data_IF_007579483865
#
_entry.id   IF_007579483865
#
_cell.length_a   1.000
_cell.length_b   1.000
_cell.length_c   1.000
_cell.angle_alpha   90.00
_cell.angle_beta   90.00
_cell.angle_gamma   90.00
#
_symmetry.space_group_name_H-M   'P 1'
#
loop_
_entity.id
_entity.type
_entity.pdbx_description
1 polymer ?
#
# COMPACT_ATOMS: atom_id res chain seq x y z
N UNK A 1 7.80 -7.58 -26.69
CA UNK A 1 8.02 -7.54 -25.90
C UNK A 1 7.69 -6.73 -25.62
N UNK A 2 7.66 -6.55 -25.76
CA UNK A 2 7.57 -5.94 -25.08
C UNK A 2 7.10 -5.84 -24.26
N UNK A 3 6.17 -6.50 -24.04
CA UNK A 3 5.65 -6.23 -22.89
C UNK A 3 6.55 -6.77 -22.26
N UNK A 4 7.26 -7.38 -22.33
CA UNK A 4 8.29 -7.44 -21.36
C UNK A 4 8.78 -6.45 -20.57
N UNK A 5 9.02 -5.73 -21.44
CA UNK A 5 9.82 -4.46 -21.34
C UNK A 5 9.19 -4.18 -19.95
N UNK A 6 8.03 -4.05 -19.82
CA UNK A 6 7.08 -3.55 -18.62
C UNK A 6 7.80 -4.07 -17.37
N UNK A 7 7.38 -5.22 -17.74
CA UNK A 7 8.01 -5.86 -16.18
C UNK A 7 9.51 -5.62 -15.99
N UNK A 8 10.19 -5.54 -16.96
CA UNK A 8 11.74 -5.42 -16.40
C UNK A 8 11.77 -3.87 -15.35
N UNK A 9 11.28 -3.34 -16.30
CA UNK A 9 11.08 -1.71 -15.68
C UNK A 9 10.41 -1.58 -14.24
N UNK A 10 9.28 -1.87 -14.28
CA UNK A 10 8.05 -1.81 -12.63
C UNK A 10 8.19 -0.57 -12.45
N UNK A 11 8.51 0.67 -13.56
CA UNK A 11 8.95 1.79 -12.84
C UNK A 11 7.29 2.72 -12.53
N UNK A 12 6.59 2.22 -13.46
CA UNK A 12 4.74 2.43 -13.13
C UNK A 12 4.27 2.18 -12.18
N UNK A 13 4.33 0.57 -11.60
CA UNK A 13 4.30 0.30 -10.80
C UNK A 13 5.29 0.61 -9.18
N UNK A 14 6.06 1.08 -9.25
CA UNK A 14 6.48 1.96 -8.28
C UNK A 14 6.08 2.61 -7.87
N UNK A 15 5.73 3.67 -9.06
CA UNK A 15 4.88 4.94 -8.50
C UNK A 15 3.92 4.93 -7.96
N UNK A 16 2.82 3.83 -8.63
CA UNK A 16 1.90 3.84 -8.07
C UNK A 16 1.66 2.94 -6.52
N UNK A 17 2.64 2.33 -6.36
CA UNK A 17 2.66 1.88 -4.56
C UNK A 17 3.14 2.93 -3.89
N UNK A 18 3.93 3.81 -4.29
CA UNK A 18 3.98 5.67 -3.57
C UNK A 18 3.09 6.21 -3.60
N UNK A 19 2.33 6.80 -4.77
CA UNK A 19 0.93 7.10 -4.72
C UNK A 19 0.47 5.97 -3.48
N UNK A 20 -0.25 5.10 -4.39
CA UNK A 20 -1.26 4.40 -3.06
C UNK A 20 -1.01 4.90 -1.80
N UNK A 21 0.22 4.76 -1.05
CA UNK A 21 0.66 4.64 0.70
C UNK A 21 0.19 5.97 1.09
N UNK A 22 0.73 7.25 -0.42
CA UNK A 22 0.20 8.65 0.24
C UNK A 22 -1.16 8.98 0.07
N UNK A 23 -1.83 7.97 -0.64
CA UNK A 23 -3.53 7.69 -0.81
C UNK A 23 -3.81 7.71 0.86
N UNK A 24 -3.31 6.76 1.56
CA UNK A 24 -3.69 6.36 2.37
C UNK A 24 -3.22 7.13 3.80
N UNK A 25 -2.27 7.68 3.68
CA UNK A 25 -1.63 8.72 4.28
C UNK A 25 -2.62 9.92 4.51
N UNK A 26 -3.08 10.42 3.32
CA UNK A 26 -3.92 11.64 3.10
C UNK A 26 -5.55 11.58 3.41
N UNK A 27 -5.55 10.25 2.97
CA UNK A 27 -7.30 10.26 2.73
C UNK A 27 -7.79 8.93 3.09
N UNK A 28 -6.55 7.82 3.33
CA UNK A 28 -7.19 6.42 3.90
C UNK A 28 -8.88 5.86 3.65
N UNK A 29 -8.80 5.76 2.11
CA UNK A 29 -10.54 5.15 1.89
C UNK A 29 -9.68 3.56 1.35
N UNK A 30 -11.29 3.15 1.37
CA UNK A 30 -10.66 1.37 1.25
C UNK A 30 -10.15 1.18 0.01
N UNK A 31 -10.52 1.55 -0.95
CA UNK A 31 -10.11 1.48 -2.41
C UNK A 31 -8.37 1.46 -2.53
N UNK A 32 -7.57 2.50 -1.57
CA UNK A 32 -6.35 2.91 -1.25
C UNK A 32 -5.79 1.62 -0.21
N UNK A 33 -6.80 0.74 0.57
CA UNK A 33 -6.20 0.10 1.25
C UNK A 33 -6.21 -1.33 0.77
N UNK A 34 -6.89 -1.37 -0.28
CA UNK A 34 -7.26 -2.76 -1.37
C UNK A 34 -6.12 -2.72 -2.40
N UNK A 35 -5.62 -1.57 -2.92
CA UNK A 35 -4.58 -1.76 -3.37
C UNK A 35 -3.29 -1.74 -2.62
N UNK A 36 -3.28 -1.20 -1.44
CA UNK A 36 -1.94 -1.66 -0.79
C UNK A 36 -1.32 -2.90 -0.71
N UNK A 37 -2.73 -3.74 -0.04
CA UNK A 37 -2.91 -5.24 -0.23
C UNK A 37 -2.39 -5.76 -1.30
N UNK A 38 -2.58 -5.68 -2.50
CA UNK A 38 -2.41 -6.00 -3.62
C UNK A 38 -0.86 -6.00 -4.35
N UNK A 39 -0.66 -4.78 -3.57
CA UNK A 39 0.90 -4.26 -3.92
C UNK A 39 1.42 -5.05 -3.04
N UNK A 40 1.29 -5.33 -1.81
CA UNK A 40 2.23 -6.23 -0.91
C UNK A 40 2.45 -7.26 -1.66
N UNK A 41 1.73 -7.55 -2.43
CA UNK A 41 2.34 -9.56 -3.16
C UNK A 41 3.18 -9.37 -3.83
N UNK A 42 3.19 -8.17 -4.14
CA UNK A 42 3.97 -8.04 -5.29
C UNK A 42 5.79 -7.74 -4.76
N UNK A 43 5.92 -6.40 -3.73
CA UNK A 43 6.61 -5.82 -2.99
C UNK A 43 6.96 -6.23 -1.46
N UNK A 44 7.85 -5.98 -1.05
CA UNK A 44 7.53 -6.08 0.86
C UNK A 44 7.30 -5.05 1.01
N UNK A 45 7.00 -4.50 2.40
CA UNK A 45 6.92 -3.37 2.95
C UNK A 45 7.82 -2.47 3.06
N UNK A 46 9.25 -3.14 3.33
CA UNK A 46 10.42 -2.08 2.56
C UNK A 46 10.67 -1.53 1.66
N UNK A 47 10.41 -2.47 0.69
CA UNK A 47 10.29 -1.75 -1.09
C UNK A 47 9.42 -0.79 -0.98
N UNK A 48 8.24 -0.93 -0.57
CA UNK A 48 7.20 0.09 -0.69
C UNK A 48 7.50 1.49 0.08
N UNK A 49 8.09 0.99 1.36
CA UNK A 49 8.56 2.63 2.43
C UNK A 49 9.72 3.08 1.36
N UNK A 50 10.71 2.64 0.70
CA UNK A 50 11.82 2.98 -0.12
C UNK A 50 11.01 3.63 -1.37
N UNK A 51 10.23 3.38 -2.13
CA UNK A 51 9.80 3.78 -3.31
C UNK A 51 8.99 5.37 -2.67
N UNK A 52 8.08 5.48 -1.67
CA UNK A 52 7.46 6.41 -0.72
C UNK A 52 8.46 7.31 -0.46
N UNK A 53 9.66 6.96 0.02
CA UNK A 53 10.34 8.17 0.30
C UNK A 53 11.59 8.45 -0.64
N UNK A 54 11.79 7.94 -1.95
CA UNK A 54 12.32 8.65 -2.75
C UNK A 54 11.19 9.30 -3.62
N UNK A 55 10.09 8.89 -3.58
CA UNK A 55 9.32 9.92 -4.63
C UNK A 55 8.51 11.03 -3.44
N UNK A 56 8.80 10.95 -2.37
CA UNK A 56 7.92 12.11 -1.16
C UNK A 56 9.13 12.30 -0.50
N UNK A 57 9.69 12.77 -0.63
CA UNK A 57 11.37 12.82 0.17
C UNK A 57 11.10 13.85 1.67
N UNK A 58 10.27 14.88 1.11
CA UNK A 58 9.79 15.81 2.11
C UNK A 58 8.63 15.28 3.04
N UNK A 59 8.07 14.34 2.45
CA UNK A 59 7.51 13.63 3.29
C UNK A 59 7.27 12.59 4.76
N UNK A 60 6.89 12.96 5.83
CA UNK A 60 7.22 12.22 6.93
C UNK A 60 7.28 9.87 6.74
N UNK A 61 7.56 9.58 6.60
CA UNK A 61 7.49 7.99 6.20
C UNK A 61 6.93 7.00 7.59
N UNK A 62 7.59 7.93 8.74
CA UNK A 62 7.07 7.33 9.83
C UNK A 62 5.15 7.39 9.92
N UNK A 63 4.85 8.84 9.69
CA UNK A 63 3.58 9.08 9.50
C UNK A 63 2.93 8.48 8.00
N UNK A 64 3.25 7.68 6.90
CA UNK A 64 2.77 6.74 5.90
C UNK A 64 3.13 5.64 7.16
N UNK A 65 4.18 4.97 7.60
CA UNK A 65 3.91 3.61 8.01
C UNK A 65 2.71 3.73 9.30
N UNK A 66 2.24 4.52 9.77
CA UNK A 66 1.30 4.67 10.79
C UNK A 66 0.03 4.62 10.04
N UNK A 67 -0.22 4.93 9.06
CA UNK A 67 -1.13 5.41 8.94
C UNK A 67 -2.31 4.11 8.25
N UNK A 68 -0.96 3.21 7.93
CA UNK A 68 -1.00 1.98 7.25
C UNK A 68 -2.44 0.48 8.61
N UNK A 69 -1.96 1.49 10.04
CA UNK A 69 -2.64 0.48 11.21
C UNK A 69 -3.96 1.74 11.09
N UNK A 70 -4.53 2.69 10.48
CA UNK A 70 -5.64 3.31 11.04
C UNK A 70 -6.80 3.06 9.86
N UNK A 71 -7.57 2.52 10.19
CA UNK A 71 -8.64 2.14 9.05
C UNK A 71 -10.39 2.59 9.60
N UNK A 72 -10.29 3.44 10.12
CA UNK A 72 -10.91 3.94 10.50
C UNK A 72 -12.18 4.25 9.71
N UNK A 73 -11.57 5.88 8.55
CA UNK A 73 -12.16 6.16 7.71
C UNK A 73 -12.65 5.48 6.93
N UNK A 74 -11.78 4.09 6.72
CA UNK A 74 -12.11 2.93 5.21
C UNK A 74 -13.70 2.57 5.66
N UNK A 75 -13.57 2.54 7.00
CA UNK A 75 -14.64 1.43 7.26
C UNK A 75 -16.34 2.25 7.66
N UNK A 76 -16.32 3.27 7.26
CA UNK A 76 -17.51 4.30 6.98
C UNK A 76 -17.71 4.14 5.58
N UNK A 77 -16.42 3.50 4.75
CA UNK A 77 -17.22 3.75 3.01
C UNK A 77 -17.65 3.15 2.39
N UNK A 78 -18.46 2.37 1.98
CA UNK A 78 -18.75 0.87 1.23
C UNK A 78 -17.37 0.16 0.75
N UNK A 79 -18.09 -1.01 0.15
CA UNK A 79 -16.92 -1.86 0.03
C UNK A 79 -16.77 -1.36 -2.11
N UNK A 80 -16.21 -0.95 -2.43
CA UNK A 80 -15.66 -0.66 -3.89
C UNK A 80 -15.69 -2.20 -4.58
N UNK A 81 -16.73 -1.95 -6.15
CA UNK A 81 -17.06 -3.25 -6.77
C UNK A 81 -15.30 -3.71 -7.10
N UNK A 82 -15.78 -4.82 -7.07
CA UNK A 82 -13.91 -5.63 -7.52
C UNK A 82 -14.74 -6.63 -8.27
N UNK A 83 -13.87 -7.29 -9.28
CA UNK A 83 -13.76 -8.35 -10.21
C UNK A 83 -13.67 -9.77 -9.38
N UNK A 84 -12.80 -9.40 -8.47
CA UNK A 84 -12.47 -10.76 -7.47
C UNK A 84 -13.06 -10.40 -6.25
N UNK A 85 -13.48 -11.65 -5.23
CA UNK A 85 -13.59 -11.66 -3.84
C UNK A 85 -12.67 -10.93 -3.03
N UNK A 86 -12.35 -9.97 -2.35
CA UNK A 86 -11.86 -9.72 -1.16
C UNK A 86 -12.48 -9.34 -0.09
N UNK A 87 -11.67 -10.07 0.78
CA UNK A 87 -12.26 -10.27 2.55
C UNK A 87 -11.98 -9.22 3.20
N UNK A 88 -11.90 -8.38 3.45
CA UNK A 88 -11.89 -6.77 4.18
C UNK A 88 -10.93 -6.94 5.41
N UNK A 89 -11.80 -8.13 5.98
CA UNK A 89 -11.17 -8.42 7.63
C UNK A 89 -9.77 -9.06 7.75
N UNK A 90 -9.18 -9.89 6.14
CA UNK A 90 -8.09 -10.59 6.34
C UNK A 90 -7.36 -9.26 5.37
N UNK A 91 -7.67 -8.98 4.27
CA UNK A 91 -7.07 -7.62 3.93
C UNK A 91 -6.47 -6.62 5.26
N UNK A 92 -7.10 -6.50 6.18
CA UNK A 92 -6.73 -5.66 7.30
C UNK A 92 -5.43 -6.07 8.46
N UNK A 93 -6.11 -7.47 8.44
CA UNK A 93 -5.27 -8.53 9.47
C UNK A 93 -3.67 -8.60 8.59
N UNK A 94 -3.90 -8.63 7.46
CA UNK A 94 -2.63 -8.97 6.74
C UNK A 94 -1.46 -7.84 6.27
N UNK A 95 -2.06 -6.82 6.58
CA UNK A 95 -1.61 -5.27 6.19
C UNK A 95 -0.94 -5.16 7.29
N UNK A 96 -2.01 -5.49 8.73
CA UNK A 96 -0.83 -5.09 10.07
C UNK A 96 0.00 -5.85 10.40
N UNK A 97 -0.05 -7.38 10.04
CA UNK A 97 0.96 -8.24 10.27
C UNK A 97 2.33 -7.76 9.26
N UNK A 98 2.55 -7.39 8.42
CA UNK A 98 3.08 -6.78 7.00
C UNK A 98 3.91 -5.25 8.01
N UNK A 99 3.04 -4.84 8.28
CA UNK A 99 3.91 -3.33 9.35
C UNK A 99 4.33 -3.78 10.97
N UNK A 100 3.52 -4.70 11.52
CA UNK A 100 4.26 -5.40 12.62
C UNK A 100 6.16 -6.28 12.01
N UNK A 101 5.86 -7.04 11.33
CA UNK A 101 7.16 -7.67 10.70
C UNK A 101 8.18 -6.73 10.43
N UNK A 102 7.83 -5.32 9.64
CA UNK A 102 8.56 -4.39 9.77
C UNK A 102 8.85 -3.65 10.68
N UNK A 103 8.49 -3.60 11.47
CA UNK A 103 8.85 -2.80 12.80
C UNK A 103 9.69 -3.69 13.67
N UNK A 104 9.25 -4.53 14.13
CA UNK A 104 10.02 -5.69 14.21
C UNK A 104 11.87 -6.12 14.17
N UNK A 105 12.05 -5.63 12.93
CA UNK A 105 13.24 -5.71 12.06
C UNK A 105 14.06 -4.49 12.11
N UNK A 106 13.04 -3.45 12.68
CA UNK A 106 13.87 -1.93 13.06
C UNK A 106 13.67 -1.68 14.51
#
# INVERSE_FOLDING_TARGET
MELLNLSNDNTALKDQAAETLEGIARRGNRQDFINVYFLLQHFSMEEILDFYAKKYPNYSLYRALMSLTYFADAEKLDMPKMFVDFDWEQGKSFILNKVKEYENRY
#
